data_IF_499504486309
#
_entry.id   IF_499504486309
#
_cell.length_a   1.000
_cell.length_b   1.000
_cell.length_c   1.000
_cell.angle_alpha   90.00
_cell.angle_beta   90.00
_cell.angle_gamma   90.00
#
_symmetry.space_group_name_H-M   'P 1'
#
loop_
_entity.id
_entity.type
_entity.pdbx_description
1 polymer ?
#
# COMPACT_ATOMS: atom_id res chain seq x y z
N UNK A 1 29.31 -12.34 6.62
CA UNK A 1 28.26 -12.53 6.22
C UNK A 1 27.63 -11.13 7.40
N UNK A 2 27.75 -9.89 6.85
CA UNK A 2 26.87 -9.08 8.06
C UNK A 2 25.48 -9.10 8.20
N UNK A 3 24.82 -9.63 10.03
CA UNK A 3 23.73 -9.56 10.20
C UNK A 3 23.15 -8.29 10.97
N UNK A 4 21.92 -8.13 11.03
CA UNK A 4 21.07 -7.03 11.73
C UNK A 4 20.26 -7.64 12.54
N UNK A 5 20.28 -6.29 13.91
CA UNK A 5 19.56 -7.16 14.91
C UNK A 5 18.52 -6.12 14.64
N UNK A 6 16.75 -6.92 14.83
CA UNK A 6 15.77 -6.03 14.68
C UNK A 6 15.28 -4.38 15.10
N UNK A 7 16.38 -3.83 15.40
CA UNK A 7 16.79 -2.41 16.49
C UNK A 7 17.49 -1.79 14.76
N UNK A 8 18.03 -2.32 14.32
CA UNK A 8 18.94 -2.04 13.03
C UNK A 8 18.17 -1.94 11.87
N UNK A 9 17.61 -2.93 11.76
CA UNK A 9 16.24 -3.13 10.77
C UNK A 9 15.42 -2.09 10.88
N UNK A 10 14.68 -1.95 11.77
CA UNK A 10 13.95 -1.39 12.37
C UNK A 10 14.21 0.41 11.69
N UNK A 11 15.00 0.74 12.00
CA UNK A 11 15.95 2.39 11.61
C UNK A 11 16.24 2.46 10.10
N UNK A 12 16.53 1.09 9.49
CA UNK A 12 16.74 1.31 8.09
C UNK A 12 15.44 0.83 7.75
N UNK A 13 14.45 0.51 7.64
CA UNK A 13 13.08 0.24 6.93
C UNK A 13 11.94 1.05 7.02
N UNK A 14 12.76 2.58 8.62
CA UNK A 14 12.17 3.51 9.23
C UNK A 14 10.82 3.05 9.84
N UNK A 15 10.72 1.82 9.98
CA UNK A 15 9.28 1.53 10.82
C UNK A 15 9.79 1.29 12.48
N UNK A 16 8.64 0.97 13.19
CA UNK A 16 8.72 0.45 14.43
C UNK A 16 9.62 -0.70 14.26
N UNK A 17 10.36 -0.86 15.94
CA UNK A 17 10.41 -2.18 16.12
C UNK A 17 9.53 -3.00 16.68
N UNK A 18 8.41 -2.79 17.00
CA UNK A 18 7.01 -3.41 17.38
C UNK A 18 6.65 -4.07 16.15
N UNK A 19 6.70 -3.21 15.22
CA UNK A 19 6.31 -3.50 13.79
C UNK A 19 6.41 -4.59 13.34
N UNK A 20 8.45 -4.01 13.04
CA UNK A 20 8.97 -5.27 12.68
C UNK A 20 8.50 -6.91 13.50
N UNK A 21 8.37 -7.00 15.10
CA UNK A 21 8.54 -8.46 15.92
C UNK A 21 7.11 -8.43 15.47
N UNK A 22 5.80 -7.52 15.40
CA UNK A 22 4.18 -7.88 15.33
C UNK A 22 4.16 -9.02 13.70
N UNK A 23 4.95 -8.08 12.59
CA UNK A 23 5.42 -9.25 11.33
C UNK A 23 5.84 -10.65 11.51
N UNK A 24 7.09 -10.29 12.47
CA UNK A 24 7.90 -11.82 12.54
C UNK A 24 7.06 -12.83 13.47
N UNK A 25 5.93 -12.51 14.41
CA UNK A 25 5.28 -13.28 15.10
C UNK A 25 4.09 -13.59 14.37
N UNK A 26 3.87 -13.03 13.20
CA UNK A 26 2.47 -13.37 12.22
C UNK A 26 3.18 -14.06 11.62
N UNK A 27 4.63 -14.50 11.53
CA UNK A 27 5.20 -15.97 10.77
C UNK A 27 5.64 -15.25 8.97
N UNK A 28 5.56 -13.79 8.85
CA UNK A 28 5.89 -12.70 8.07
C UNK A 28 7.61 -13.33 7.20
N UNK A 29 8.57 -13.61 8.32
CA UNK A 29 9.86 -14.14 7.83
C UNK A 29 10.24 -15.36 8.22
N UNK A 30 9.65 -16.46 7.92
CA UNK A 30 9.71 -17.50 7.90
C UNK A 30 11.56 -18.40 7.76
N UNK A 31 12.21 -17.13 7.33
CA UNK A 31 13.42 -17.34 6.82
C UNK A 31 14.78 -17.33 8.12
N UNK A 32 14.50 -15.86 8.34
CA UNK A 32 15.75 -15.28 9.77
C UNK A 32 15.43 -16.52 10.74
N UNK A 33 16.95 -16.27 10.38
CA UNK A 33 17.56 -16.87 11.82
C UNK A 33 17.80 -16.28 12.79
N UNK A 34 17.84 -16.88 13.70
CA UNK A 34 17.85 -17.09 15.35
C UNK A 34 19.61 -17.41 16.18
N UNK A 35 20.37 -16.10 16.55
CA UNK A 35 21.77 -16.35 17.00
C UNK A 35 21.74 -17.41 18.35
N UNK A 36 22.74 -17.76 19.04
CA UNK A 36 22.80 -18.42 20.04
C UNK A 36 22.23 -17.73 21.10
N UNK A 37 21.99 -16.76 21.30
CA UNK A 37 21.35 -16.01 22.14
C UNK A 37 19.89 -15.85 22.44
N UNK A 38 19.07 -16.60 21.29
CA UNK A 38 18.08 -16.74 21.03
C UNK A 38 17.15 -15.27 20.23
N UNK A 39 18.55 -14.37 19.86
CA UNK A 39 17.37 -12.90 18.64
C UNK A 39 17.77 -13.22 17.46
N UNK A 40 16.44 -12.37 16.91
CA UNK A 40 16.89 -12.11 15.50
C UNK A 40 17.65 -12.15 14.60
N UNK A 41 18.48 -12.93 13.88
CA UNK A 41 19.18 -11.88 13.04
C UNK A 41 18.48 -11.92 11.45
N UNK A 42 19.05 -10.81 11.39
CA UNK A 42 18.46 -10.38 9.22
C UNK A 42 19.48 -10.87 8.72
N UNK A 43 19.98 -11.71 7.56
CA UNK A 43 21.41 -11.20 6.72
C UNK A 43 20.73 -9.90 5.38
N UNK A 44 21.34 -9.80 4.41
CA UNK A 44 20.97 -8.84 3.53
C UNK A 44 19.48 -8.96 2.60
N UNK A 45 19.55 -10.64 2.45
CA UNK A 45 18.23 -11.20 1.59
C UNK A 45 17.22 -10.99 2.81
N UNK A 46 17.21 -10.95 3.74
CA UNK A 46 15.93 -10.87 4.75
C UNK A 46 15.55 -8.98 4.83
N UNK A 47 16.82 -8.97 4.64
CA UNK A 47 16.13 -7.10 4.49
C UNK A 47 15.51 -6.89 2.99
N UNK A 48 15.52 -7.44 2.05
CA UNK A 48 14.44 -7.48 0.48
C UNK A 48 13.09 -8.19 0.77
N UNK A 49 13.25 -9.27 1.71
CA UNK A 49 12.40 -10.02 2.51
C UNK A 49 11.25 -9.21 2.87
N UNK A 50 11.92 -8.69 3.88
CA UNK A 50 11.35 -7.12 5.15
C UNK A 50 10.73 -5.90 3.91
N UNK A 51 11.61 -5.21 2.88
CA UNK A 51 10.87 -4.44 2.21
C UNK A 51 9.90 -4.83 1.07
N UNK A 52 9.84 -6.22 0.91
CA UNK A 52 8.37 -6.26 0.06
C UNK A 52 7.34 -6.72 1.08
N UNK A 53 7.43 -7.57 2.43
CA UNK A 53 6.55 -7.15 2.85
C UNK A 53 5.77 -5.90 2.92
N UNK A 54 7.49 -4.81 3.65
CA UNK A 54 6.21 -3.88 4.17
C UNK A 54 5.51 -3.49 2.46
N UNK A 55 6.04 -3.07 1.63
CA UNK A 55 5.09 -3.09 0.03
C UNK A 55 3.96 -3.73 0.07
N UNK A 56 3.98 -5.41 0.04
CA UNK A 56 2.57 -5.81 -0.18
C UNK A 56 1.90 -5.15 0.90
N UNK A 57 2.44 -5.08 2.27
CA UNK A 57 1.26 -4.31 2.94
C UNK A 57 0.75 -3.17 3.14
N UNK A 58 1.71 -1.75 2.30
CA UNK A 58 1.24 -0.78 1.97
C UNK A 58 0.23 -0.42 1.03
N UNK A 59 0.37 -1.40 -0.22
CA UNK A 59 -0.91 -1.66 -0.69
C UNK A 59 -1.83 -1.92 -0.29
N UNK A 60 -2.29 -2.54 0.98
CA UNK A 60 -3.64 -2.56 1.65
C UNK A 60 -3.68 -3.96 1.67
N UNK A 61 -2.91 -5.10 1.06
CA UNK A 61 -2.59 -6.45 1.36
C UNK A 61 -2.57 -6.97 2.65
N UNK A 62 -3.66 -7.66 2.80
CA UNK A 62 -4.08 -8.49 4.66
C UNK A 62 -3.10 -9.19 4.80
N UNK A 63 -2.78 -9.22 6.33
CA UNK A 63 -1.62 -10.14 6.66
C UNK A 63 -1.33 -11.65 6.33
N UNK A 64 -3.11 -12.15 6.07
CA UNK A 64 -3.11 -13.21 5.75
C UNK A 64 -2.89 -13.63 4.24
N UNK A 65 -2.95 -12.54 3.38
CA UNK A 65 -2.57 -12.79 1.89
C UNK A 65 -1.28 -12.68 1.82
N UNK A 66 -0.75 -12.13 2.93
CA UNK A 66 0.83 -11.78 2.39
C UNK A 66 1.39 -12.75 3.00
N UNK A 67 1.01 -13.67 3.95
CA UNK A 67 1.45 -15.37 4.99
C UNK A 67 1.31 -15.89 3.80
N UNK A 68 0.19 -15.60 2.78
CA UNK A 68 -0.07 -17.05 1.77
C UNK A 68 0.48 -16.80 0.51
N UNK A 69 1.29 -15.48 0.04
CA UNK A 69 1.92 -15.02 -1.21
C UNK A 69 4.01 -15.71 -0.47
N UNK A 70 3.74 -15.71 1.08
CA UNK A 70 4.88 -16.32 1.59
C UNK A 70 5.01 -17.52 1.59
N UNK A 71 3.63 -18.66 1.89
CA UNK A 71 3.76 -20.13 1.56
C UNK A 71 3.80 -20.37 0.23
N UNK A 72 3.56 -19.83 -0.73
CA UNK A 72 3.66 -19.68 -2.26
C UNK A 72 5.23 -19.73 -2.69
N UNK A 73 5.98 -18.75 -2.11
CA UNK A 73 7.26 -18.82 -2.33
C UNK A 73 8.00 -20.35 -2.12
N UNK A 74 7.87 -20.37 -0.44
CA UNK A 74 8.30 -21.59 -0.01
C UNK A 74 7.89 -23.06 -0.92
N UNK A 75 7.36 -22.93 -1.51
CA UNK A 75 6.69 -24.20 -2.13
C UNK A 75 7.56 -24.12 -3.66
N UNK A 76 8.47 -23.29 -3.26
CA UNK A 76 9.50 -23.28 -4.66
C UNK A 76 8.91 -22.50 -6.29
N UNK A 77 9.18 -23.07 -7.52
CA UNK A 77 9.34 -22.44 -8.78
C UNK A 77 7.47 -23.03 -9.29
N UNK A 78 7.18 -24.16 -8.71
CA UNK A 78 5.67 -24.67 -9.45
C UNK A 78 4.29 -23.46 -9.12
N UNK A 79 4.83 -22.39 -7.86
CA UNK A 79 3.97 -21.49 -7.64
C UNK A 79 3.89 -19.97 -8.22
N UNK A 80 4.56 -20.11 -8.95
CA UNK A 80 5.35 -18.71 -9.66
C UNK A 80 4.42 -18.37 -10.18
N UNK A 81 3.27 -18.82 -10.97
CA UNK A 81 1.95 -18.79 -11.41
C UNK A 81 1.02 -17.84 -10.54
N UNK A 82 0.76 -18.45 -9.61
CA UNK A 82 -0.08 -17.87 -8.34
C UNK A 82 0.39 -16.65 -7.68
N UNK A 83 1.44 -16.78 -7.73
CA UNK A 83 2.16 -15.84 -7.07
C UNK A 83 2.18 -14.34 -8.04
N UNK A 84 2.66 -14.43 -8.82
CA UNK A 84 2.26 -13.39 -10.32
C UNK A 84 0.51 -13.08 -10.32
N UNK A 85 -0.62 -13.84 -10.29
CA UNK A 85 -1.65 -13.74 -9.88
C UNK A 85 -2.34 -12.66 -9.04
N UNK A 86 -1.99 -13.16 -7.59
CA UNK A 86 -1.95 -12.65 -6.31
C UNK A 86 -1.24 -10.88 -6.67
N UNK A 87 -0.52 -11.06 -7.10
CA UNK A 87 0.10 -9.65 -7.48
C UNK A 87 -0.42 -8.90 -8.39
N UNK A 88 -1.34 -9.23 -9.70
CA UNK A 88 -1.53 -8.57 -10.75
C UNK A 88 -2.97 -8.22 -10.40
N UNK A 89 -3.99 -8.69 -9.30
CA UNK A 89 -4.93 -8.80 -8.52
C UNK A 89 -4.72 -7.37 -8.12
N UNK A 90 -3.75 -7.53 -6.54
CA UNK A 90 -3.76 -6.33 -6.41
C UNK A 90 -3.59 -5.17 -6.76
N UNK A 91 -2.47 -5.47 -7.88
CA UNK A 91 -2.34 -4.54 -8.67
C UNK A 91 -3.38 -3.17 -9.36
N UNK A 92 -4.44 -4.31 -9.51
CA UNK A 92 -6.16 -3.56 -10.51
C UNK A 92 -6.39 -3.14 -8.84
N UNK A 93 -6.55 -3.36 -7.89
CA UNK A 93 -6.86 -2.45 -6.45
C UNK A 93 -5.89 -1.60 -6.33
N UNK A 94 -5.06 -0.84 -6.92
CA UNK A 94 -3.90 0.02 -6.60
C UNK A 94 -4.78 0.94 -7.40
N UNK A 95 -4.49 0.43 -8.94
CA UNK A 95 -4.83 1.42 -10.05
C UNK A 95 -6.23 1.94 -9.88
N UNK A 96 -6.98 1.33 -8.81
CA UNK A 96 -8.72 1.38 -9.16
C UNK A 96 -8.40 2.84 -8.13
N UNK A 97 -7.64 2.35 -6.53
CA UNK A 97 -7.39 3.71 -5.75
C UNK A 97 -7.05 4.84 -5.88
N UNK A 98 -6.40 5.00 -7.01
CA UNK A 98 -5.37 6.15 -7.37
C UNK A 98 -6.29 6.87 -8.29
N UNK A 99 -6.96 6.19 -9.19
CA UNK A 99 -7.72 6.93 -10.34
C UNK A 99 -8.88 7.91 -9.07
N UNK A 100 -9.63 7.08 -8.19
CA UNK A 100 -10.32 7.84 -7.03
C UNK A 100 -9.53 8.78 -6.63
N UNK A 101 -8.43 8.44 -5.72
CA UNK A 101 -7.61 9.71 -5.12
C UNK A 101 -7.63 10.99 -6.42
N UNK A 102 -7.09 10.33 -7.50
CA UNK A 102 -6.70 11.68 -8.47
C UNK A 102 -7.95 12.40 -8.32
N UNK A 103 -9.72 11.92 -9.06
CA UNK A 103 -10.87 12.49 -8.82
C UNK A 103 -10.71 13.45 -7.50
N UNK A 104 -10.76 12.44 -6.72
CA UNK A 104 -10.90 13.53 -5.02
C UNK A 104 -9.75 14.87 -5.26
N UNK A 105 -8.95 14.54 -5.48
CA UNK A 105 -7.72 15.65 -5.64
C UNK A 105 -8.36 17.05 -6.75
N UNK A 106 -8.75 16.31 -8.07
CA UNK A 106 -9.30 17.40 -8.91
C UNK A 106 -10.26 18.01 -8.33
N UNK A 107 -10.87 17.84 -7.28
CA UNK A 107 -12.02 18.72 -6.49
C UNK A 107 -11.84 19.49 -5.21
N UNK A 108 -10.85 18.92 -5.06
CA UNK A 108 -10.09 19.79 -3.80
C UNK A 108 -9.24 20.52 -4.38
N UNK A 109 -8.89 20.33 -5.68
CA UNK A 109 -7.65 21.47 -6.25
C UNK A 109 -8.71 22.44 -7.03
N UNK A 110 -9.78 22.62 -7.68
CA UNK A 110 -11.30 23.05 -7.81
C UNK A 110 -11.72 23.92 -6.69
N UNK A 111 -11.68 23.57 -5.21
CA UNK A 111 -12.32 24.37 -4.31
C UNK A 111 -11.33 25.34 -4.19
N UNK A 112 -9.94 24.94 -4.38
CA UNK A 112 -8.49 25.93 -3.83
C UNK A 112 -9.08 27.02 -4.55
N UNK A 113 -8.95 27.20 -6.10
CA UNK A 113 -9.15 28.16 -6.81
C UNK A 113 -10.08 28.91 -6.76
N UNK A 114 -11.35 28.57 -6.20
CA UNK A 114 -12.59 29.09 -5.75
C UNK A 114 -12.10 30.20 -5.00
N UNK A 115 -11.22 29.43 -3.79
CA UNK A 115 -11.29 30.23 -2.45
C UNK A 115 -10.45 31.55 -2.87
N UNK A 116 -9.36 30.97 -3.27
CA UNK A 116 -8.31 31.69 -4.02
C UNK A 116 -8.93 33.19 -4.72
N UNK A 117 -9.82 33.06 -5.92
CA UNK A 117 -10.73 34.00 -6.25
C UNK A 117 -11.35 34.92 -5.44
N UNK A 118 -11.88 34.38 -4.52
CA UNK A 118 -12.96 34.97 -3.35
C UNK A 118 -11.63 35.97 -2.35
N UNK A 119 -10.34 35.36 -2.39
CA UNK A 119 -9.03 36.32 -1.16
C UNK A 119 -9.12 37.57 -2.52
N UNK A 120 -8.70 36.84 -3.87
CA UNK A 120 -8.12 38.00 -5.37
C UNK A 120 -9.36 39.34 -5.43
N UNK A 121 -10.19 39.42 -4.24
CA UNK A 121 -11.20 40.23 -4.21
C UNK A 121 -12.78 40.21 -5.82
N UNK A 122 -12.66 38.49 -6.31
CA UNK A 122 -13.40 38.93 -7.35
C UNK A 122 -14.53 37.91 -7.09
N UNK A 123 -16.37 39.09 -7.15
CA UNK A 123 -16.97 38.59 -6.81
C UNK A 123 -17.65 36.93 -6.81
N UNK A 124 -17.47 36.15 -5.93
CA UNK A 124 -18.01 35.20 -6.52
C UNK A 124 -18.99 34.88 -5.75
N UNK A 125 -20.29 34.58 -6.13
CA UNK A 125 -21.88 34.54 -5.47
C UNK A 125 -21.19 33.19 -4.48
N UNK A 126 -21.36 32.78 -3.00
CA UNK A 126 -21.54 31.92 -2.47
C UNK A 126 -22.44 30.66 -2.60
N UNK A 127 -22.27 29.69 -3.28
CA UNK A 127 -22.91 28.73 -3.92
C UNK A 127 -22.23 27.40 -3.43
N UNK A 128 -22.43 26.70 -2.89
CA UNK A 128 -21.51 24.85 -2.47
C UNK A 128 -21.75 23.94 -3.41
N UNK A 129 -22.29 23.63 -4.63
CA UNK A 129 -22.91 22.75 -5.30
C UNK A 129 -21.82 22.35 -5.66
N UNK A 130 -21.12 20.69 -5.83
CA UNK A 130 -20.46 20.09 -6.60
C UNK A 130 -21.13 20.27 -8.29
N UNK A 131 -20.06 20.26 -8.88
CA UNK A 131 -20.32 21.32 -10.31
C UNK A 131 -21.49 19.78 -11.26
N UNK A 132 -22.43 20.31 -11.71
CA UNK A 132 -23.02 19.52 -12.66
C UNK A 132 -21.89 18.23 -13.31
N UNK A 133 -20.52 18.85 -13.80
CA UNK A 133 -19.62 17.79 -14.31
C UNK A 133 -18.99 17.08 -13.26
N UNK A 134 -18.72 17.54 -12.50
CA UNK A 134 -18.51 16.46 -11.06
C UNK A 134 -19.32 15.55 -11.07
N UNK A 135 -20.42 15.75 -10.82
CA UNK A 135 -21.97 14.90 -10.76
C UNK A 135 -22.06 13.63 -12.21
N UNK A 136 -21.64 14.49 -13.12
CA UNK A 136 -21.97 13.48 -14.59
C UNK A 136 -20.82 11.99 -14.29
N UNK A 137 -19.46 13.37 -14.29
CA UNK A 137 -18.40 12.22 -14.18
C UNK A 137 -18.53 10.55 -13.09
N UNK A 138 -19.26 10.91 -11.75
CA UNK A 138 -19.47 10.12 -10.94
C UNK A 138 -20.07 9.15 -10.74
N UNK A 139 -21.43 9.84 -11.59
CA UNK A 139 -22.39 8.78 -12.29
C UNK A 139 -22.02 7.76 -13.27
N UNK A 140 -21.07 8.18 -14.22
CA UNK A 140 -20.39 7.18 -15.40
C UNK A 140 -19.41 6.45 -14.93
N UNK A 141 -18.47 6.84 -14.04
CA UNK A 141 -17.84 5.57 -12.94
C UNK A 141 -18.48 4.78 -12.27
N UNK A 142 -19.66 4.98 -11.96
CA UNK A 142 -20.29 3.89 -10.79
C UNK A 142 -21.01 3.03 -11.92
N UNK A 143 -21.71 3.76 -13.00
CA UNK A 143 -21.99 3.13 -14.17
C UNK A 143 -20.80 1.65 -14.95
N UNK A 144 -20.06 2.00 -14.96
CA UNK A 144 -18.49 1.44 -15.56
C UNK A 144 -18.28 -0.04 -14.31
N UNK A 145 -18.85 0.89 -12.75
CA UNK A 145 -18.33 -0.57 -12.09
C UNK A 145 -19.16 -1.64 -12.06
N UNK A 146 -20.86 -1.43 -12.75
CA UNK A 146 -21.75 -2.70 -12.41
C UNK A 146 -21.82 -3.15 -13.52
N UNK A 147 -21.11 -3.06 -14.21
CA UNK A 147 -20.70 -4.52 -15.83
C UNK A 147 -20.07 -5.07 -15.49
N UNK A 148 -19.37 -4.96 -14.72
CA UNK A 148 -18.25 -6.47 -14.67
C UNK A 148 -18.54 -7.17 -13.43
#
# INVERSE_FOLDING_TARGET
>A
MKTYTVKEVSEMMNISPYTLRFYDKKGLFPFVKRNSKNVREFNEEDLEWVYIVMCLRATGLSISNVQYYINLFRQGDDTVKKRLELLIEQRQIIKKQLAELKQKSEMLEYKIAVYQGMIDGNKVRLHNPISEKVKKREQINNSKLRLI
#
